data_IF_023462373290
#
_entry.id   IF_023462373290
#
_cell.length_a   1.000
_cell.length_b   1.000
_cell.length_c   1.000
_cell.angle_alpha   90.00
_cell.angle_beta   90.00
_cell.angle_gamma   90.00
#
_symmetry.space_group_name_H-M   'P 1'
#
loop_
_entity.id
_entity.type
_entity.pdbx_description
1 polymer ?
#
# COMPACT_ATOMS: atom_id res chain seq x y z
N UNK A 1 -12.11 -4.43 -7.97
CA UNK A 1 -11.68 -6.18 -8.57
C UNK A 1 -11.62 -6.51 -6.77
N UNK A 2 -11.98 -7.98 -6.94
CA UNK A 2 -11.73 -8.40 -5.43
C UNK A 2 -10.95 -9.96 -5.97
N UNK A 3 -9.96 -9.95 -4.92
CA UNK A 3 -9.21 -11.04 -5.28
C UNK A 3 -9.29 -12.21 -3.79
N UNK A 4 -8.91 -13.37 -4.04
CA UNK A 4 -8.86 -14.58 -2.71
C UNK A 4 -7.66 -14.87 -3.15
N UNK A 5 -6.71 -14.75 -1.57
CA UNK A 5 -5.34 -15.52 -1.51
C UNK A 5 -5.64 -16.92 -0.50
N UNK A 6 -4.97 -17.56 -0.97
CA UNK A 6 -4.67 -18.18 -0.25
C UNK A 6 -3.38 -18.52 0.23
N UNK A 7 -3.01 -18.48 1.69
CA UNK A 7 -2.22 -18.01 2.53
C UNK A 7 -1.75 -18.87 2.63
N UNK A 8 -0.31 -19.53 2.65
CA UNK A 8 0.70 -20.19 4.02
C UNK A 8 0.74 -19.67 5.19
N UNK A 9 0.61 -20.77 6.31
CA UNK A 9 0.34 -20.95 7.65
C UNK A 9 1.17 -19.26 8.19
N UNK A 10 2.68 -19.58 8.04
CA UNK A 10 3.86 -18.53 8.50
C UNK A 10 3.33 -17.32 8.10
N UNK A 11 3.11 -17.03 6.77
CA UNK A 11 2.77 -15.37 5.97
C UNK A 11 1.08 -14.91 7.28
N UNK A 12 0.06 -16.38 7.13
CA UNK A 12 -1.41 -15.80 7.71
C UNK A 12 -0.88 -15.12 9.29
N UNK A 13 0.30 -15.94 9.87
CA UNK A 13 0.73 -15.43 11.38
C UNK A 13 1.14 -14.08 11.30
N UNK A 14 2.42 -13.82 10.36
CA UNK A 14 2.95 -12.61 10.15
C UNK A 14 1.82 -11.68 10.21
N UNK A 15 0.97 -11.86 8.91
CA UNK A 15 -0.16 -10.28 8.46
C UNK A 15 -1.13 -10.81 9.69
N UNK A 16 -1.46 -11.13 10.86
CA UNK A 16 -2.13 -10.73 11.72
C UNK A 16 -1.04 -10.42 12.55
N UNK A 17 -0.05 -10.27 13.32
CA UNK A 17 0.69 -9.93 14.43
C UNK A 17 0.67 -7.96 13.59
N UNK A 18 0.92 -8.06 11.94
CA UNK A 18 1.16 -6.30 11.79
C UNK A 18 -0.34 -5.75 11.79
N UNK A 19 -1.27 -6.65 11.58
CA UNK A 19 -3.16 -5.99 11.62
C UNK A 19 -2.72 -5.36 13.34
N UNK A 20 -2.63 -6.58 14.16
CA UNK A 20 -2.98 -6.40 15.62
C UNK A 20 -1.95 -5.43 16.30
N UNK A 21 -0.42 -5.07 15.57
CA UNK A 21 0.80 -4.46 15.81
C UNK A 21 0.51 -2.58 15.74
N UNK A 22 -0.21 -3.02 14.36
CA UNK A 22 -0.94 -1.36 13.99
C UNK A 22 -2.21 -1.09 13.82
N UNK A 23 -2.92 -1.68 14.77
CA UNK A 23 -4.71 -1.07 14.72
C UNK A 23 -5.22 -1.40 13.66
N UNK A 24 -5.02 -1.93 12.52
CA UNK A 24 -6.06 -2.22 11.51
C UNK A 24 -6.32 -3.29 11.30
N UNK A 25 -6.95 -3.34 10.06
CA UNK A 25 -7.97 -4.74 9.81
C UNK A 25 -7.12 -5.46 9.00
N UNK A 26 -7.32 -6.48 8.71
CA UNK A 26 -6.78 -7.51 8.87
C UNK A 26 -6.37 -7.68 6.61
N UNK A 27 -7.66 -7.12 6.14
CA UNK A 27 -7.57 -6.70 4.61
C UNK A 27 -7.25 -5.33 4.27
N UNK A 28 -6.97 -4.43 5.10
CA UNK A 28 -6.38 -3.21 5.24
C UNK A 28 -4.96 -3.19 5.12
N UNK A 29 -4.01 -4.48 6.01
CA UNK A 29 -3.00 -4.77 6.45
C UNK A 29 -2.45 -5.63 4.92
N UNK A 30 -3.03 -6.28 4.09
CA UNK A 30 -3.32 -7.07 3.16
C UNK A 30 -2.72 -6.33 2.03
N UNK A 31 -3.70 -5.66 1.52
CA UNK A 31 -3.84 -4.52 0.58
C UNK A 31 -2.28 -3.67 1.09
N UNK A 32 -1.88 -3.41 2.05
CA UNK A 32 -0.38 -2.59 2.65
C UNK A 32 0.32 -3.41 2.42
N UNK A 33 0.70 -4.44 2.76
CA UNK A 33 1.92 -5.17 2.17
C UNK A 33 2.27 -5.39 0.90
N UNK A 34 0.84 -5.69 0.28
CA UNK A 34 1.16 -5.97 -1.16
C UNK A 34 1.05 -4.60 -1.97
N UNK A 35 0.85 -3.81 -1.41
CA UNK A 35 1.34 -2.32 -2.30
C UNK A 35 2.90 -2.18 -2.08
N UNK A 36 3.31 -2.20 -0.74
CA UNK A 36 4.63 -1.51 -0.56
C UNK A 36 5.61 -3.11 -1.33
N UNK A 37 5.17 -3.95 -1.54
CA UNK A 37 5.84 -5.13 -2.25
C UNK A 37 5.98 -4.78 -3.83
N UNK A 38 4.79 -4.17 -4.83
CA UNK A 38 4.18 -3.91 -5.72
C UNK A 38 5.23 -2.51 -6.02
N UNK A 39 5.41 -1.53 -4.74
CA UNK A 39 6.45 -0.71 -5.20
C UNK A 39 7.48 -0.80 -5.35
N UNK A 40 8.12 -1.53 -4.02
CA UNK A 40 9.08 -2.09 -4.40
C UNK A 40 9.74 -2.61 -5.69
N UNK A 41 8.92 -3.07 -6.04
CA UNK A 41 9.41 -4.22 -7.94
C UNK A 41 9.26 -3.10 -8.46
N UNK A 42 8.78 -1.84 -8.21
CA UNK A 42 8.44 -0.93 -9.38
C UNK A 42 7.22 -1.21 -10.06
N UNK A 43 6.47 -2.64 -9.88
CA UNK A 43 4.84 -3.06 -10.71
C UNK A 43 3.92 -1.75 -10.31
N UNK A 44 4.23 -1.59 -9.24
CA UNK A 44 3.10 0.09 -8.73
C UNK A 44 3.83 1.56 -8.38
N UNK A 45 3.57 2.18 -9.80
CA UNK A 45 3.93 3.48 -9.40
C UNK A 45 3.73 4.28 -7.94
N UNK A 46 4.71 4.46 -7.38
CA UNK A 46 4.24 5.35 -6.33
C UNK A 46 3.54 6.60 -6.35
N UNK A 47 2.59 6.84 -6.90
CA UNK A 47 1.49 7.92 -6.66
C UNK A 47 1.73 8.86 -5.50
N UNK A 48 2.93 9.66 -5.98
CA UNK A 48 3.51 10.78 -5.16
C UNK A 48 2.11 11.78 -5.22
N UNK A 49 1.39 11.92 -3.79
CA UNK A 49 0.42 12.76 -3.61
C UNK A 49 1.07 14.46 -4.59
N UNK A 50 0.02 14.33 -5.13
CA UNK A 50 0.39 16.08 -6.16
C UNK A 50 0.76 16.95 -5.71
N UNK A 51 1.91 17.53 -6.40
CA UNK A 51 1.55 18.80 -6.75
C UNK A 51 0.39 19.91 -5.87
N UNK A 52 1.04 19.69 -4.48
CA UNK A 52 0.15 20.74 -4.11
C UNK A 52 1.06 22.13 -3.52
N UNK A 53 1.56 22.53 -5.07
CA UNK A 53 2.18 23.83 -4.74
C UNK A 53 1.66 24.41 -6.68
N UNK A 54 0.02 24.68 -6.98
CA UNK A 54 -0.17 24.63 -8.28
C UNK A 54 -0.33 26.33 -7.95
N UNK A 55 0.56 27.31 -8.06
CA UNK A 55 0.27 28.74 -8.00
C UNK A 55 0.83 29.60 -9.11
N UNK A 56 0.42 29.63 -10.02
CA UNK A 56 0.19 30.41 -11.15
C UNK A 56 1.13 31.60 -11.98
N UNK A 57 1.56 31.35 -13.22
CA UNK A 57 1.89 32.31 -14.20
C UNK A 57 2.48 33.25 -13.86
N UNK A 58 3.69 33.84 -15.21
CA UNK A 58 4.03 34.91 -15.91
C UNK A 58 5.38 34.92 -16.51
N UNK A 59 5.11 35.73 -17.71
CA UNK A 59 6.18 35.59 -18.24
C UNK A 59 7.02 36.65 -18.66
N UNK A 60 7.72 37.93 -18.54
CA UNK A 60 8.04 38.85 -18.48
C UNK A 60 9.85 38.81 -18.12
#
# INVERSE_FOLDING_TARGET
MHLVLDLPRDVSIALRRFANLHQVELEASAVLALREYLTSTGDLELVAALEEDGGVAGNA
#
